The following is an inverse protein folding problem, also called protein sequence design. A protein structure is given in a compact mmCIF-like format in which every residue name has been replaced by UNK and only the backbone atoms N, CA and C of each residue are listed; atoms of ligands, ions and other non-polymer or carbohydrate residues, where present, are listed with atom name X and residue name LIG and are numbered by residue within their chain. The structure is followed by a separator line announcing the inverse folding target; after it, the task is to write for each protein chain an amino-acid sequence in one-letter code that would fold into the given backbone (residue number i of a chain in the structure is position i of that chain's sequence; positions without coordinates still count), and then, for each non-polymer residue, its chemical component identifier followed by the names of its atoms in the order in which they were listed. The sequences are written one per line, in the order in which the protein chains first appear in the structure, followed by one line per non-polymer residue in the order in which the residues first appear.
data_IF_584736808502
#
_entry.id   IF_584736808502
#
_cell.length_a   1.000
_cell.length_b   1.000
_cell.length_c   1.000
_cell.angle_alpha   90.00
_cell.angle_beta   90.00
_cell.angle_gamma   90.00
#
_symmetry.space_group_name_H-M   'P 1'
#
loop_
_entity.id
_entity.type
_entity.pdbx_description
1 polymer ?
#
# COMPACT_ATOMS: atom_id res chain seq x y z
N UNK A 1 -2.31 32.99 25.47
CA UNK A 1 -2.89 32.44 24.35
C UNK A 1 -3.52 30.98 24.83
N UNK A 2 -3.76 30.50 25.51
CA UNK A 2 -4.02 29.19 26.53
C UNK A 2 -5.53 28.95 26.60
N UNK A 3 -6.11 29.90 27.17
CA UNK A 3 -7.22 29.85 28.16
C UNK A 3 -8.57 29.71 26.89
N UNK A 4 -8.34 29.26 25.49
CA UNK A 4 -9.69 29.43 24.86
C UNK A 4 -9.39 27.58 23.53
N UNK A 5 -8.36 27.12 24.44
CA UNK A 5 -8.16 25.77 23.76
C UNK A 5 -9.11 24.85 25.07
N UNK A 6 -10.04 24.09 24.51
CA UNK A 6 -10.87 23.21 25.38
C UNK A 6 -9.98 21.68 25.88
N UNK A 7 -9.48 21.37 24.90
CA UNK A 7 -8.68 19.80 24.70
C UNK A 7 -7.43 20.16 24.05
N UNK A 8 -6.44 19.31 24.42
CA UNK A 8 -5.11 19.05 23.60
C UNK A 8 -5.19 17.52 23.16
N UNK A 9 -4.76 17.22 21.84
CA UNK A 9 -5.21 16.12 21.38
C UNK A 9 -3.56 15.41 21.27
N UNK A 10 -2.74 14.41 21.68
CA UNK A 10 -1.52 14.62 21.70
C UNK A 10 -1.48 13.32 20.31
N UNK A 11 -0.74 13.10 19.47
CA UNK A 11 -0.32 12.17 18.39
C UNK A 11 0.76 11.34 18.76
N UNK A 12 0.48 10.27 18.65
CA UNK A 12 1.73 9.04 19.00
C UNK A 12 2.64 8.56 17.77
N UNK A 13 3.99 8.62 17.71
CA UNK A 13 4.24 8.29 16.81
C UNK A 13 3.87 6.87 16.01
N UNK A 14 3.87 6.39 15.07
CA UNK A 14 3.25 5.12 14.44
C UNK A 14 4.15 3.89 14.81
N UNK A 15 3.82 3.09 15.15
CA UNK A 15 4.64 1.45 15.33
C UNK A 15 4.16 0.56 14.33
N UNK A 16 4.97 -0.35 13.99
CA UNK A 16 5.16 -1.07 12.46
C UNK A 16 3.69 -1.89 12.36
N UNK A 17 2.97 -1.99 13.60
CA UNK A 17 1.62 -2.86 13.21
C UNK A 17 0.48 -1.66 13.30
N UNK A 18 0.86 0.11 13.36
CA UNK A 18 -0.12 0.95 12.96
C UNK A 18 0.38 0.90 11.25
N UNK A 19 1.54 0.59 10.67
CA UNK A 19 1.87 1.05 9.19
C UNK A 19 1.27 0.22 8.78
N UNK A 20 1.24 -1.39 9.02
CA UNK A 20 1.15 -2.73 8.49
C UNK A 20 -0.55 -2.21 8.27
N UNK A 21 -1.69 -1.64 9.41
CA UNK A 21 -2.90 -1.36 9.12
C UNK A 21 -3.22 -0.05 7.70
N UNK A 22 -2.15 0.60 7.99
CA UNK A 22 -2.49 1.93 6.99
C UNK A 22 -2.08 1.09 5.85
N UNK A 23 -0.84 0.39 5.32
CA UNK A 23 -0.65 -0.33 4.51
C UNK A 23 -2.17 -1.47 3.87
N UNK A 24 -2.79 -2.21 4.91
CA UNK A 24 -3.78 -2.40 4.31
C UNK A 24 -5.00 -1.84 4.12
N UNK A 25 -5.31 -0.90 4.62
CA UNK A 25 -6.59 0.35 4.19
C UNK A 25 -6.52 1.12 2.56
N UNK A 26 -4.73 1.16 2.42
CA UNK A 26 -4.41 1.66 1.27
C UNK A 26 -4.90 0.74 -0.18
N UNK A 27 -4.15 -0.58 0.07
CA UNK A 27 -4.19 -1.80 -0.10
C UNK A 27 -5.63 -2.18 -0.61
N UNK A 28 -6.81 -1.60 0.61
CA UNK A 28 -7.58 -1.94 -0.02
C UNK A 28 -8.67 -1.40 -1.14
N UNK A 29 -8.43 -0.21 -0.92
CA UNK A 29 -8.94 1.08 -2.17
C UNK A 29 -8.36 0.80 -3.50
N UNK A 30 -7.09 -0.10 -3.92
CA UNK A 30 -6.86 -0.59 -4.73
C UNK A 30 -7.14 -1.66 -5.15
N UNK A 31 -7.92 -2.47 -4.32
CA UNK A 31 -8.17 -3.91 -4.90
C UNK A 31 -9.70 -3.48 -5.17
N UNK A 32 -10.61 -2.70 -4.18
CA UNK A 32 -12.04 -2.19 -4.81
C UNK A 32 -11.93 -1.87 -6.29
N UNK A 33 -10.88 -0.97 -6.36
CA UNK A 33 -10.96 -0.30 -7.79
C UNK A 33 -10.19 -1.88 -8.44
N UNK A 34 -9.59 -2.40 -8.82
CA UNK A 34 -9.29 -3.45 -9.39
C UNK A 34 -10.04 -4.17 -9.53
N UNK A 35 -11.49 -4.19 -8.67
CA UNK A 35 -12.25 -5.78 -8.31
C UNK A 35 -13.69 -5.22 -9.31
N UNK A 36 -13.74 -3.53 -9.70
CA UNK A 36 -14.67 -3.05 -10.72
C UNK A 36 -13.93 -3.23 -12.13
N UNK A 37 -12.72 -3.54 -12.10
CA UNK A 37 -12.08 -3.99 -13.53
C UNK A 37 -12.37 -5.64 -13.62
N UNK A 38 -12.90 -6.62 -12.80
CA UNK A 38 -12.95 -7.49 -12.56
C UNK A 38 -11.25 -8.56 -12.71
N UNK A 39 -10.61 -7.39 -12.13
CA UNK A 39 -9.43 -8.20 -11.84
C UNK A 39 -9.43 -8.18 -10.04
N UNK A 40 -8.58 -9.32 -9.44
CA UNK A 40 -8.31 -9.85 -8.32
C UNK A 40 -7.06 -9.70 -7.82
N UNK A 41 -6.43 -9.20 -6.58
CA UNK A 41 -5.12 -9.07 -6.33
C UNK A 41 -4.81 -9.40 -4.49
N UNK A 42 -4.42 -9.97 -4.68
CA UNK A 42 -3.50 -10.57 -3.39
C UNK A 42 -2.30 -10.09 -2.99
N UNK A 43 -1.63 -9.84 -2.06
CA UNK A 43 -0.31 -9.39 -1.41
C UNK A 43 -0.11 -10.56 -0.57
N UNK A 44 1.34 -11.08 -0.73
CA UNK A 44 1.74 -11.72 0.38
C UNK A 44 2.32 -10.86 1.68
N UNK A 45 2.47 -11.08 2.74
CA UNK A 45 2.95 -10.84 3.93
C UNK A 45 3.79 -10.06 3.65
N UNK A 46 4.81 -10.90 3.11
CA UNK A 46 6.15 -10.58 2.63
C UNK A 46 6.21 -9.41 2.21
N UNK A 47 4.79 -9.49 0.89
CA UNK A 47 4.97 -8.19 -0.19
C UNK A 47 4.70 -6.73 0.59
N UNK A 48 3.66 -6.99 1.79
CA UNK A 48 3.45 -5.80 2.79
C UNK A 48 4.73 -5.36 3.57
N UNK A 49 5.27 -6.33 4.07
CA UNK A 49 6.26 -5.74 4.84
C UNK A 49 7.25 -4.95 4.04
N UNK A 50 7.90 -5.35 2.54
CA UNK A 50 8.34 -4.57 1.59
C UNK A 50 7.99 -3.03 1.33
N UNK A 51 6.81 -2.99 1.52
CA UNK A 51 5.75 -1.58 0.99
C UNK A 51 6.06 -0.50 2.41
N UNK A 52 6.04 -1.63 3.59
CA UNK A 52 6.62 -0.78 5.27
C UNK A 52 7.79 -0.62 5.37
N UNK A 53 8.87 -1.40 4.76
CA UNK A 53 10.36 -0.80 4.80
C UNK A 53 10.62 0.27 3.90
N UNK A 54 9.97 0.11 2.83
CA UNK A 54 10.38 0.91 1.57
C UNK A 54 9.60 2.66 1.90
N UNK A 55 8.17 2.36 2.96
CA UNK A 55 7.36 3.46 3.34
C UNK A 55 7.62 4.41 4.09
N UNK A 56 8.31 3.74 5.34
CA UNK A 56 8.37 4.31 6.37
C UNK A 56 9.45 5.30 6.44
N UNK A 57 9.26 6.62 7.09
CA UNK A 57 10.54 7.17 7.69
C UNK A 57 10.31 8.00 8.85
N UNK A 58 10.84 7.79 9.86
CA UNK A 58 10.72 8.28 11.14
C UNK A 58 10.43 10.01 11.37
N UNK A 59 11.25 10.33 10.31
CA UNK A 59 11.13 12.12 10.29
C UNK A 59 9.46 12.14 10.07
N UNK A 60 9.08 11.48 8.48
CA UNK A 60 7.40 11.88 8.11
C UNK A 60 6.71 10.80 8.08
N UNK A 61 6.77 9.82 8.85
CA UNK A 61 5.68 8.65 9.36
C UNK A 61 5.48 7.77 8.40
N UNK A 62 4.31 7.46 8.06
CA UNK A 62 3.39 6.84 6.74
C UNK A 62 3.10 7.70 5.68
N UNK A 63 3.11 9.04 6.14
CA UNK A 63 3.02 9.80 4.53
C UNK A 63 3.67 9.34 3.32
N UNK A 64 5.09 9.09 3.17
CA UNK A 64 6.21 8.98 2.00
C UNK A 64 5.05 6.97 1.15
N UNK A 65 3.92 6.34 2.18
CA UNK A 65 3.89 4.97 1.87
C UNK A 65 2.92 4.98 0.60
N UNK A 66 1.90 5.89 0.72
CA UNK A 66 0.68 6.15 -0.33
C UNK A 66 2.06 6.25 -1.75
N UNK A 67 2.94 6.66 -1.65
CA UNK A 67 3.50 7.13 -3.22
C UNK A 67 4.40 5.34 -3.29
N UNK A 68 4.72 4.87 -2.25
CA UNK A 68 5.49 3.79 -2.27
C UNK A 68 3.93 2.36 -3.21
N UNK A 69 3.32 2.72 -1.94
CA UNK A 69 2.15 1.34 -2.74
C UNK A 69 1.93 1.79 -4.19
N UNK A 70 1.03 2.82 -4.97
CA UNK A 70 1.40 3.57 -6.31
C UNK A 70 2.81 3.20 -7.08
N UNK A 71 3.67 3.39 -6.87
CA UNK A 71 5.09 2.84 -7.33
C UNK A 71 5.24 1.67 -7.61
N UNK A 72 4.97 1.03 -6.39
CA UNK A 72 5.75 -0.80 -6.77
C UNK A 72 4.16 -1.48 -6.89
N UNK A 73 3.24 -1.19 -6.52
CA UNK A 73 2.00 -1.67 -6.74
C UNK A 73 1.22 -1.20 -7.67
N UNK A 74 0.50 -0.26 -8.50
CA UNK A 74 -0.15 0.16 -8.80
C UNK A 74 0.21 0.44 -10.71
N UNK A 75 1.59 1.23 -10.59
CA UNK A 75 2.38 1.52 -11.80
C UNK A 75 3.23 0.02 -12.58
N UNK A 76 3.06 -1.09 -11.45
CA UNK A 76 3.32 -2.21 -11.89
C UNK A 76 2.75 -2.45 -12.29
N UNK A 77 1.53 -2.82 -11.74
CA UNK A 77 0.35 -3.79 -12.07
C UNK A 77 -0.79 -3.38 -13.94
N UNK A 78 -0.40 -1.71 -13.50
CA UNK A 78 -0.99 -1.02 -14.91
C UNK A 78 -0.11 -1.33 -16.09
N UNK A 79 1.18 -1.47 -16.07
CA UNK A 79 1.66 -1.70 -17.25
C UNK A 79 1.42 -3.08 -17.56
N UNK A 80 1.81 -4.20 -16.77
CA UNK A 80 0.93 -5.70 -17.02
C UNK A 80 -0.93 -5.67 -17.43
N UNK A 81 -1.32 -5.43 -16.97
CA UNK A 81 -2.84 -4.86 -17.63
C UNK A 81 -2.88 -4.56 -18.98
N UNK A 82 -2.07 -2.55 -19.15
CA UNK A 82 -1.67 -2.36 -20.50
C UNK A 82 -0.90 -3.62 -21.71
N UNK A 83 -0.06 -4.53 -21.27
CA UNK A 83 0.51 -5.16 -21.70
C UNK A 83 -0.22 -6.87 -22.29
N UNK A 84 -1.41 -6.66 -21.53
CA UNK A 84 -2.69 -7.67 -21.59
C UNK A 84 -2.47 -8.94 -20.66
N UNK A 85 -1.38 -8.74 -20.36
CA UNK A 85 -0.52 -10.07 -19.43
C UNK A 85 -1.44 -10.53 -18.61
N UNK A 86 -2.48 -9.26 -17.56
CA UNK A 86 -3.77 -9.54 -16.55
C UNK A 86 -4.68 -9.57 -17.56
N UNK A 87 -5.96 -9.87 -17.30
CA UNK A 87 -7.38 -9.54 -18.73
C UNK A 87 -8.12 -10.02 -17.13
N UNK A 88 -9.24 -9.33 -17.74
CA UNK A 88 -10.74 -9.13 -16.47
C UNK A 88 -10.56 -11.00 -15.99
N UNK A 89 -11.66 -11.38 -14.91
CA UNK A 89 -11.38 -12.17 -14.07
C UNK A 89 -9.93 -13.03 -13.96
N UNK A 90 -9.08 -12.07 -13.96
CA UNK A 90 -7.16 -12.72 -13.64
C UNK A 90 -7.49 -12.32 -12.17
N UNK A 91 -6.87 -13.25 -11.22
CA UNK A 91 -6.19 -13.57 -9.96
C UNK A 91 -4.87 -13.51 -9.97
N UNK A 92 -4.19 -12.25 -9.36
CA UNK A 92 -2.96 -11.67 -9.38
C UNK A 92 -2.11 -11.78 -8.12
N UNK A 93 -1.46 -12.66 -7.82
CA UNK A 93 -0.72 -12.94 -6.46
C UNK A 93 0.30 -11.73 -6.68
N UNK A 94 0.87 -10.87 -5.66
CA UNK A 94 1.97 -10.49 -5.40
C UNK A 94 2.79 -10.65 -4.73
N UNK A 95 4.11 -10.82 -4.74
CA UNK A 95 5.36 -11.01 -3.98
C UNK A 95 6.48 -10.17 -3.61
N UNK A 96 7.63 -11.02 -2.51
CA UNK A 96 8.61 -9.88 -2.72
C UNK A 96 9.13 -10.70 -3.50
N UNK A 97 10.45 -10.10 -4.79
CA UNK A 97 11.40 -10.87 -5.31
C UNK A 97 12.61 -10.19 -5.32
N UNK A 98 13.53 -9.83 -4.20
CA UNK A 98 14.81 -8.96 -3.93
C UNK A 98 14.24 -7.49 -3.44
N UNK A 99 14.55 -6.78 -4.95
CA UNK A 99 13.96 -5.25 -4.11
C UNK A 99 12.84 -4.67 -5.19
N UNK A 100 11.75 -5.75 -5.81
CA UNK A 100 11.09 -5.80 -6.53
C UNK A 100 9.73 -6.60 -5.98
N UNK A 101 8.67 -5.93 -6.26
CA UNK A 101 7.46 -6.99 -6.31
C UNK A 101 7.50 -7.71 -7.55
N UNK A 102 7.18 -8.68 -7.52
CA UNK A 102 6.93 -9.63 -8.90
C UNK A 102 5.24 -10.03 -8.75
N UNK A 103 4.68 -10.01 -10.06
CA UNK A 103 2.91 -9.98 -9.84
C UNK A 103 3.05 -11.72 -10.91
N UNK A 104 1.91 -12.67 -10.24
CA UNK A 104 2.15 -14.06 -10.70
C UNK A 104 0.67 -14.29 -11.38
#
# INVERSE_FOLDING_TARGET
FLNRIDDIIVFRPLIKDDLTKIVDIELGYLIERLKEQGITLELTQVAKEFLIEKGFDPVFGARPLKRIIQRFVEDSLAQDIISKRFKEGSYVKADKKGDALVFE
#
